data_IF_105037688158
#
_entry.id   IF_105037688158
#
_cell.length_a   1.000
_cell.length_b   1.000
_cell.length_c   1.000
_cell.angle_alpha   90.00
_cell.angle_beta   90.00
_cell.angle_gamma   90.00
#
_symmetry.space_group_name_H-M   'P 1'
#
loop_
_entity.id
_entity.type
_entity.pdbx_description
1 polymer ?
#
# COMPACT_ATOMS: atom_id res chain seq x y z
N UNK A 1 -27.65 -2.72 -1.85
CA UNK A 1 -26.97 -3.89 -2.06
C UNK A 1 -26.17 -4.08 -1.37
N UNK A 2 -26.24 -4.70 0.12
CA UNK A 2 -24.59 -4.85 0.44
C UNK A 2 -23.86 -5.69 -0.54
N UNK A 3 -22.54 -5.06 -0.83
CA UNK A 3 -21.63 -5.80 -1.77
C UNK A 3 -20.62 -6.37 -0.47
N UNK A 4 -20.34 -7.33 -0.36
CA UNK A 4 -19.43 -8.57 0.10
C UNK A 4 -17.62 -7.53 -0.22
N UNK A 5 -17.32 -6.97 0.54
CA UNK A 5 -16.14 -6.55 1.02
C UNK A 5 -14.86 -7.39 0.19
N UNK A 6 -14.96 -8.44 -0.36
CA UNK A 6 -14.34 -9.02 -1.07
C UNK A 6 -14.09 -8.80 -2.26
N UNK A 7 -15.31 -8.56 -2.41
CA UNK A 7 -15.85 -8.30 -3.91
C UNK A 7 -15.56 -7.00 -4.50
N UNK A 8 -15.11 -5.79 -3.28
CA UNK A 8 -14.88 -4.57 -3.71
C UNK A 8 -13.58 -4.28 -4.30
N UNK A 9 -12.92 -4.89 -3.71
CA UNK A 9 -11.37 -4.61 -4.54
C UNK A 9 -10.67 -5.51 -5.53
N UNK A 10 -10.49 -5.21 -6.59
CA UNK A 10 -10.02 -5.81 -7.86
C UNK A 10 -8.59 -6.80 -7.78
N UNK A 11 -8.73 -8.01 -8.01
CA UNK A 11 -7.38 -8.81 -7.52
C UNK A 11 -6.47 -8.41 -8.74
N UNK A 12 -6.82 -7.09 -9.81
CA UNK A 12 -5.82 -6.63 -10.43
C UNK A 12 -5.43 -5.40 -9.73
N UNK A 13 -5.62 -5.18 -8.76
CA UNK A 13 -5.17 -3.96 -7.92
C UNK A 13 -3.17 -3.65 -8.31
N UNK A 14 -2.85 -2.69 -8.39
CA UNK A 14 -1.71 -2.59 -8.62
C UNK A 14 -0.52 -2.58 -7.93
N UNK A 15 -0.97 -3.11 -6.67
CA UNK A 15 -0.17 -2.93 -5.33
C UNK A 15 -0.27 -4.78 -5.15
N UNK A 16 -0.94 -5.37 -5.69
CA UNK A 16 -0.46 -6.93 -5.43
C UNK A 16 0.03 -7.13 -6.59
N UNK A 17 -0.37 -6.93 -7.93
CA UNK A 17 0.54 -7.05 -9.03
C UNK A 17 2.20 -6.98 -8.77
N UNK A 18 2.46 -5.95 -8.11
CA UNK A 18 4.16 -4.99 -7.71
C UNK A 18 4.57 -6.17 -6.97
N UNK A 19 4.22 -7.22 -5.99
CA UNK A 19 4.71 -8.04 -5.76
C UNK A 19 5.34 -9.04 -7.08
N UNK A 20 4.84 -9.00 -7.87
CA UNK A 20 5.56 -9.68 -8.90
C UNK A 20 6.39 -8.86 -10.15
N UNK A 21 6.31 -7.48 -9.40
CA UNK A 21 6.75 -6.60 -11.08
C UNK A 21 7.91 -5.67 -9.97
N UNK A 22 8.71 -6.36 -9.11
CA UNK A 22 9.88 -5.74 -8.42
C UNK A 22 10.95 -6.60 -9.25
N UNK A 23 10.66 -6.99 -10.44
CA UNK A 23 11.63 -7.63 -11.16
C UNK A 23 12.25 -6.48 -12.05
N UNK A 24 12.95 -5.26 -12.22
CA UNK A 24 13.11 -4.26 -12.56
C UNK A 24 13.94 -3.72 -11.76
N UNK A 25 14.48 -3.64 -10.55
CA UNK A 25 15.94 -3.52 -9.44
C UNK A 25 16.35 -4.51 -9.07
N UNK A 26 17.94 -3.94 -10.18
CA UNK A 26 19.14 -4.69 -9.66
C UNK A 26 18.80 -5.91 -8.72
N UNK A 27 19.27 -6.82 -9.14
CA UNK A 27 19.20 -8.05 -8.30
C UNK A 27 19.76 -8.04 -6.73
N UNK A 28 18.90 -7.24 -5.74
CA UNK A 28 19.93 -6.50 -4.56
C UNK A 28 19.30 -8.02 -4.16
N UNK A 29 20.68 -9.09 -3.75
CA UNK A 29 20.52 -9.57 -2.19
C UNK A 29 19.77 -9.24 -0.94
N UNK A 30 18.75 -9.88 -1.34
CA UNK A 30 17.67 -9.11 0.52
C UNK A 30 17.87 -10.48 1.61
N UNK A 31 18.04 -9.96 2.80
CA UNK A 31 17.97 -10.66 3.83
C UNK A 31 16.76 -10.65 4.45
N UNK A 32 15.39 -11.88 4.75
CA UNK A 32 14.50 -11.76 5.61
C UNK A 32 14.56 -12.15 6.96
N UNK A 33 13.89 -11.05 7.81
CA UNK A 33 14.35 -11.05 9.08
C UNK A 33 12.81 -10.87 9.82
N UNK A 34 12.45 -11.73 10.36
CA UNK A 34 11.73 -11.69 11.57
C UNK A 34 11.54 -11.05 12.68
N UNK A 35 10.86 -9.96 12.60
CA UNK A 35 10.45 -9.18 13.79
C UNK A 35 9.57 -9.67 14.93
N UNK A 36 8.47 -10.49 14.85
CA UNK A 36 7.55 -11.00 15.06
C UNK A 36 7.61 -12.38 16.20
N UNK A 37 6.90 -13.20 16.54
CA UNK A 37 6.71 -14.16 17.17
C UNK A 37 6.78 -15.33 16.10
N UNK A 38 7.03 -16.46 17.08
CA UNK A 38 6.62 -18.07 16.12
C UNK A 38 5.00 -17.91 15.29
N UNK A 39 4.41 -18.14 16.06
CA UNK A 39 3.28 -17.89 15.88
C UNK A 39 2.56 -16.77 15.10
N UNK A 40 3.07 -15.57 15.15
CA UNK A 40 2.70 -14.39 14.56
C UNK A 40 4.11 -13.73 13.54
N UNK A 41 4.33 -14.73 12.08
CA UNK A 41 5.56 -13.81 11.89
C UNK A 41 5.12 -12.72 11.12
N UNK A 42 6.61 -11.53 11.51
CA UNK A 42 6.80 -10.29 10.86
C UNK A 42 7.73 -9.92 10.04
N UNK A 43 7.68 -10.74 8.72
CA UNK A 43 8.96 -10.59 8.21
C UNK A 43 9.09 -9.14 7.63
N UNK A 44 10.40 -9.00 7.33
CA UNK A 44 11.01 -7.43 6.92
C UNK A 44 11.94 -8.04 6.07
N UNK A 45 11.96 -7.67 4.59
CA UNK A 45 13.40 -7.42 3.84
C UNK A 45 14.32 -6.45 4.14
N UNK A 46 15.28 -7.12 4.41
CA UNK A 46 16.51 -5.90 4.21
C UNK A 46 17.68 -6.10 3.43
N UNK A 47 18.21 -4.97 2.92
CA UNK A 47 19.22 -5.33 2.26
C UNK A 47 20.70 -5.71 2.69
N UNK A 48 21.35 -6.98 2.14
CA UNK A 48 22.16 -7.38 2.51
C UNK A 48 23.49 -6.68 2.72
N UNK A 49 23.66 -5.30 1.02
CA UNK A 49 24.37 -4.42 1.69
C UNK A 49 24.80 -4.09 2.71
N UNK A 50 23.76 -3.84 3.68
CA UNK A 50 24.00 -3.04 4.78
C UNK A 50 25.35 -3.51 5.30
N UNK A 51 25.90 -2.63 6.33
CA UNK A 51 26.84 -2.57 7.43
C UNK A 51 26.24 -3.53 8.79
N UNK A 52 26.95 -4.18 9.37
CA UNK A 52 26.39 -5.05 10.58
C UNK A 52 25.52 -3.91 11.72
N UNK A 53 26.45 -3.09 11.69
CA UNK A 53 26.11 -1.73 12.83
C UNK A 53 24.45 -1.50 12.18
N UNK A 54 24.47 -0.76 10.81
CA UNK A 54 23.12 -0.37 10.63
C UNK A 54 22.09 -1.44 10.16
N UNK A 55 22.23 -1.95 9.98
CA UNK A 55 21.57 -3.23 9.94
C UNK A 55 20.42 -4.02 11.48
N UNK A 56 21.51 -3.83 12.58
CA UNK A 56 21.07 -4.09 13.93
C UNK A 56 20.19 -2.90 14.36
N UNK A 57 20.64 -1.77 14.13
CA UNK A 57 20.33 -0.44 14.73
C UNK A 57 18.65 -0.67 13.74
N UNK A 58 18.79 -0.64 12.19
CA UNK A 58 17.42 -0.99 11.76
C UNK A 58 17.16 -1.66 12.48
N UNK A 59 16.86 -3.21 12.62
CA UNK A 59 16.21 -3.82 13.27
C UNK A 59 15.86 -3.54 14.45
N UNK A 60 16.41 -3.03 15.07
CA UNK A 60 15.98 -2.77 16.60
C UNK A 60 15.00 -1.49 16.45
N UNK A 61 15.10 -0.77 15.66
CA UNK A 61 14.00 0.57 15.40
C UNK A 61 12.83 -0.22 15.04
N UNK A 62 12.91 -1.16 13.88
CA UNK A 62 11.63 -1.72 13.53
C UNK A 62 10.99 -2.59 14.39
N UNK A 63 11.83 -3.09 15.76
CA UNK A 63 11.05 -4.15 16.39
C UNK A 63 10.65 -2.77 17.69
N UNK A 64 10.84 -1.82 17.71
CA UNK A 64 10.42 -0.81 18.57
C UNK A 64 9.13 -0.76 18.13
N UNK A 65 9.01 -0.12 16.91
CA UNK A 65 7.86 0.38 15.81
C UNK A 65 6.76 -0.59 15.53
N UNK A 66 6.95 -1.80 16.18
CA UNK A 66 6.28 -3.03 15.83
C UNK A 66 4.67 -2.99 15.26
N UNK A 67 4.05 -2.18 16.35
CA UNK A 67 2.85 -2.35 16.52
C UNK A 67 2.31 -1.06 15.81
N UNK A 68 2.74 -0.18 15.13
CA UNK A 68 2.36 0.91 14.27
C UNK A 68 2.62 0.43 12.59
N UNK A 69 3.35 -0.35 12.59
CA UNK A 69 3.27 -0.96 11.40
C UNK A 69 2.14 -1.96 10.90
N UNK A 70 1.35 -1.40 9.56
CA UNK A 70 0.77 -2.70 9.15
C UNK A 70 0.97 -3.47 8.18
N UNK A 71 0.76 -4.90 8.76
CA UNK A 71 1.53 -6.77 8.74
C UNK A 71 0.42 -6.98 8.03
N UNK A 72 -0.78 -6.71 7.57
CA UNK A 72 -1.90 -7.20 7.18
C UNK A 72 -2.65 -6.01 6.14
N UNK A 73 -3.32 -5.77 5.75
CA UNK A 73 -4.27 -5.30 4.66
C UNK A 73 -5.30 -4.28 5.89
N UNK A 74 -5.88 -5.87 7.09
CA UNK A 74 -6.85 -5.40 7.61
C UNK A 74 -5.64 -4.77 8.28
N UNK A 75 -5.01 -4.54 9.14
CA UNK A 75 -4.49 -3.85 10.14
C UNK A 75 -4.11 -1.75 9.92
N UNK A 76 -3.84 -1.99 7.95
CA UNK A 76 -4.15 -0.41 7.61
C UNK A 76 -5.48 -0.09 7.48
N UNK A 77 -6.62 -1.24 7.68
CA UNK A 77 -8.23 -0.73 8.00
C UNK A 77 -8.80 -0.46 9.09
N UNK A 78 -7.66 -0.05 9.90
CA UNK A 78 -7.95 -0.19 11.60
C UNK A 78 -9.35 1.10 11.78
N UNK A 79 -9.82 1.44 10.88
CA UNK A 79 -11.20 1.99 11.33
C UNK A 79 -12.06 1.06 10.96
N UNK A 80 -12.69 0.96 11.94
CA UNK A 80 -14.27 0.31 11.50
C UNK A 80 -15.12 0.76 11.02
N UNK A 81 -15.92 0.59 10.02
CA UNK A 81 -16.58 1.53 9.33
C UNK A 81 -17.86 2.19 9.49
N UNK A 82 -18.54 1.50 11.12
CA UNK A 82 -19.45 1.87 12.04
C UNK A 82 -18.75 2.74 12.88
N UNK A 83 -17.49 3.64 12.42
CA UNK A 83 -16.48 4.26 13.60
C UNK A 83 -16.38 5.71 13.11
N UNK A 84 -16.30 5.32 11.65
CA UNK A 84 -15.92 6.23 10.47
C UNK A 84 -17.32 6.54 9.54
N UNK A 85 -17.86 6.53 9.90
CA UNK A 85 -19.09 6.95 8.41
C UNK A 85 -18.86 8.58 8.03
N UNK A 86 -18.18 9.12 7.37
CA UNK A 86 -18.71 10.28 6.89
C UNK A 86 -19.87 10.29 6.06
N UNK A 87 -20.91 11.21 6.17
CA UNK A 87 -22.01 11.48 5.61
C UNK A 87 -21.71 13.07 4.96
N UNK A 88 -21.62 12.84 3.58
CA UNK A 88 -21.54 13.69 2.77
C UNK A 88 -23.11 14.64 2.37
N UNK A 89 -23.05 15.89 3.04
CA UNK A 89 -25.08 16.31 3.17
C UNK A 89 -25.27 16.49 1.51
N UNK A 90 -25.96 16.40 1.00
CA UNK A 90 -26.66 16.74 -0.35
C UNK A 90 -27.94 17.52 -0.26
N UNK A 91 -27.54 18.51 -1.00
CA UNK A 91 -29.03 19.39 -1.53
C UNK A 91 -30.11 18.56 -2.20
N UNK A 92 -30.69 18.44 -1.45
CA UNK A 92 -32.13 17.49 -1.92
C UNK A 92 -32.61 17.75 -3.22
N UNK A 93 -32.85 18.49 -3.89
CA UNK A 93 -33.10 19.23 -5.13
C UNK A 93 -31.95 19.10 -6.08
N UNK A 94 -31.01 18.17 -5.85
CA UNK A 94 -29.79 18.18 -6.72
C UNK A 94 -29.84 16.59 -7.24
N UNK A 95 -30.38 16.20 -8.41
CA UNK A 95 -30.20 15.18 -9.42
C UNK A 95 -29.20 14.50 -9.32
N UNK A 96 -28.90 13.15 -9.06
CA UNK A 96 -27.74 12.57 -9.22
C UNK A 96 -26.84 12.97 -10.88
N UNK A 97 -25.80 13.06 -11.22
CA UNK A 97 -25.52 13.05 -12.62
C UNK A 97 -24.08 12.56 -12.65
N UNK A 98 -24.25 11.84 -13.57
CA UNK A 98 -23.15 10.73 -14.04
C UNK A 98 -22.15 11.30 -15.23
N UNK A 99 -21.12 11.90 -14.68
CA UNK A 99 -19.81 12.43 -15.85
C UNK A 99 -19.36 11.95 -16.56
N UNK A 100 -19.23 12.03 -17.66
CA UNK A 100 -18.78 10.45 -18.87
C UNK A 100 -17.11 11.32 -18.60
N UNK A 101 -16.30 10.05 -18.27
CA UNK A 101 -14.52 10.19 -18.40
C UNK A 101 -14.72 10.20 -19.26
N UNK A 102 -13.74 11.87 -19.05
CA UNK A 102 -12.76 12.44 -19.99
C UNK A 102 -11.42 11.53 -20.33
N UNK A 103 -10.94 11.36 -20.86
CA UNK A 103 -9.62 10.53 -21.91
C UNK A 103 -8.22 11.36 -21.73
N UNK A 104 -7.54 11.62 -20.20
CA UNK A 104 -6.49 12.29 -20.49
C UNK A 104 -6.26 12.03 -21.34
N UNK A 105 -5.46 13.11 -22.52
CA UNK A 105 -4.58 13.38 -23.57
C UNK A 105 -3.39 12.81 -23.07
N UNK A 106 -2.74 12.07 -23.78
CA UNK A 106 -1.08 12.41 -23.63
C UNK A 106 -0.36 13.47 -23.99
N UNK A 107 -0.30 14.42 -23.68
CA UNK A 107 0.42 15.54 -23.85
C UNK A 107 2.23 15.19 -24.57
N UNK A 108 2.30 15.47 -25.41
CA UNK A 108 3.89 14.91 -25.80
C UNK A 108 4.42 15.87 -24.98
N UNK A 109 5.32 15.73 -24.64
CA UNK A 109 6.40 16.60 -23.95
C UNK A 109 7.06 16.97 -24.74
N UNK A 110 6.74 18.31 -25.19
CA UNK A 110 7.69 19.03 -25.74
C UNK A 110 9.16 18.85 -25.75
N UNK A 111 10.01 18.38 -26.38
CA UNK A 111 11.05 18.40 -25.95
C UNK A 111 11.76 19.89 -26.60
N UNK A 112 12.10 20.36 -25.19
CA UNK A 112 13.11 21.27 -25.45
C UNK A 112 14.46 21.23 -25.87
N UNK A 113 14.64 20.53 -27.12
CA UNK A 113 15.74 21.43 -27.80
C UNK A 113 15.72 22.29 -28.45
N UNK A 114 16.65 23.12 -27.75
CA UNK A 114 17.29 24.31 -28.39
C UNK A 114 18.37 25.11 -27.42
#
# INVERSE_FOLDING_TARGET
GLVSLEGLFDKHDRFIQDKRQAEGASSSEVDQVNLGFVDQPKIVNIKKCCSSEERERFISLLKRYIDVLAWSYVDLKYFKPKDVQHSIPLKLEVKPCRKKQKVLRDYPCRNLED
#
